data_IF_480315646088
#
_entry.id   IF_480315646088
#
_cell.length_a   1.000
_cell.length_b   1.000
_cell.length_c   1.000
_cell.angle_alpha   90.00
_cell.angle_beta   90.00
_cell.angle_gamma   90.00
#
_symmetry.space_group_name_H-M   'P 1'
#
loop_
_entity.id
_entity.type
_entity.pdbx_description
1 polymer ?
#
# COMPACT_ATOMS: atom_id res chain seq x y z
N UNK A 1 33.70 46.00 -36.70
CA UNK A 1 32.60 45.15 -36.79
C UNK A 1 32.20 43.70 -36.16
N UNK A 2 33.26 42.70 -36.56
CA UNK A 2 33.38 41.18 -36.22
C UNK A 2 33.85 41.50 -34.32
N UNK A 3 34.64 42.13 -34.10
CA UNK A 3 34.65 41.97 -32.23
C UNK A 3 33.81 42.67 -31.43
N UNK A 4 32.47 43.47 -31.77
CA UNK A 4 31.98 44.16 -31.69
C UNK A 4 30.56 42.97 -31.37
N UNK A 5 30.44 41.97 -32.35
CA UNK A 5 29.36 41.23 -32.39
C UNK A 5 29.47 40.06 -31.46
N UNK A 6 31.46 39.44 -31.59
CA UNK A 6 31.60 39.13 -30.62
C UNK A 6 31.72 39.01 -29.26
N UNK A 7 31.47 40.32 -28.69
CA UNK A 7 31.69 40.82 -27.31
C UNK A 7 30.12 40.91 -27.48
N UNK A 8 29.23 41.06 -27.75
CA UNK A 8 27.87 41.07 -27.84
C UNK A 8 27.33 39.55 -27.23
N UNK A 9 27.47 39.04 -28.46
CA UNK A 9 27.08 37.31 -28.91
C UNK A 9 27.73 36.77 -27.06
N UNK A 10 28.81 37.31 -26.49
CA UNK A 10 29.11 36.49 -25.53
C UNK A 10 28.46 37.24 -24.28
N UNK A 11 27.75 38.64 -24.34
CA UNK A 11 27.30 38.88 -22.96
C UNK A 11 25.87 38.43 -23.14
N UNK A 12 25.50 38.43 -24.23
CA UNK A 12 23.88 37.65 -24.43
C UNK A 12 23.51 35.93 -23.26
N UNK A 13 24.83 35.55 -24.16
CA UNK A 13 25.10 34.12 -23.99
C UNK A 13 25.02 33.74 -21.95
N UNK A 14 25.99 34.84 -21.42
CA UNK A 14 26.31 35.01 -19.90
C UNK A 14 24.95 35.42 -19.29
N UNK A 15 24.01 36.32 -19.76
CA UNK A 15 22.99 36.56 -19.48
C UNK A 15 21.84 35.46 -19.24
N UNK A 16 21.94 34.67 -20.45
CA UNK A 16 20.68 33.43 -20.23
C UNK A 16 21.08 32.37 -19.52
N UNK A 17 22.61 32.22 -19.41
CA UNK A 17 23.27 31.11 -18.64
C UNK A 17 23.08 31.60 -16.56
N UNK A 18 23.04 32.82 -16.06
CA UNK A 18 22.33 33.63 -15.06
C UNK A 18 20.97 33.51 -15.27
N UNK A 19 20.09 33.53 -16.01
CA UNK A 19 19.16 33.27 -16.00
C UNK A 19 18.34 31.78 -15.87
N UNK A 20 18.97 31.05 -16.42
CA UNK A 20 19.39 29.52 -16.56
C UNK A 20 19.64 28.88 -15.16
N UNK A 21 20.24 29.52 -14.52
CA UNK A 21 20.90 29.39 -13.22
C UNK A 21 22.16 27.86 -13.19
N UNK A 22 22.62 27.94 -14.47
CA UNK A 22 23.82 27.26 -14.99
C UNK A 22 25.14 27.05 -14.08
N UNK A 23 26.10 26.74 -14.20
CA UNK A 23 27.16 26.70 -13.08
C UNK A 23 28.08 27.90 -13.45
N UNK A 24 28.67 28.77 -12.61
CA UNK A 24 29.12 29.80 -12.73
C UNK A 24 28.26 31.11 -12.62
N UNK A 25 27.29 30.91 -11.43
CA UNK A 25 26.32 32.12 -11.33
C UNK A 25 27.18 32.74 -9.91
N UNK A 26 27.63 32.00 -9.08
CA UNK A 26 28.48 33.23 -8.25
C UNK A 26 29.95 32.57 -8.33
N UNK A 27 30.50 33.92 -9.06
CA UNK A 27 31.77 34.03 -8.33
C UNK A 27 33.11 33.43 -8.59
N UNK A 28 33.32 32.83 -9.40
CA UNK A 28 34.45 31.71 -9.61
C UNK A 28 35.00 32.73 -11.02
N UNK A 29 36.03 33.91 -10.83
CA UNK A 29 36.47 34.37 -11.81
C UNK A 29 37.84 33.95 -11.76
N UNK A 30 38.41 32.84 -13.18
CA UNK A 30 39.50 32.36 -13.20
C UNK A 30 40.61 33.74 -13.46
N UNK A 31 41.49 34.47 -12.45
CA UNK A 31 42.37 35.12 -12.82
C UNK A 31 43.76 34.54 -12.98
N UNK A 32 44.21 34.57 -14.57
CA UNK A 32 45.41 33.89 -14.79
C UNK A 32 45.16 33.97 -16.56
N UNK A 33 46.89 34.14 -16.91
CA UNK A 33 46.92 34.37 -18.32
C UNK A 33 46.45 32.31 -18.95
N UNK A 34 45.68 32.25 -19.81
CA UNK A 34 44.99 31.16 -20.73
C UNK A 34 46.18 30.74 -21.35
N UNK A 35 46.64 29.77 -20.85
CA UNK A 35 47.83 28.77 -21.66
C UNK A 35 47.31 28.20 -22.80
N UNK A 36 47.68 28.79 -24.21
CA UNK A 36 47.11 28.34 -25.07
C UNK A 36 47.48 26.88 -25.62
N UNK A 37 48.28 26.13 -24.62
CA UNK A 37 49.29 24.77 -24.74
C UNK A 37 48.69 23.37 -24.25
N UNK A 38 47.63 23.23 -24.32
CA UNK A 38 46.77 22.05 -23.29
C UNK A 38 45.07 22.24 -24.16
N UNK A 39 45.09 21.73 -25.28
CA UNK A 39 44.29 21.16 -26.21
C UNK A 39 44.24 19.25 -25.66
N UNK A 40 43.46 19.15 -24.83
CA UNK A 40 43.99 17.72 -24.05
C UNK A 40 43.56 17.39 -22.74
N UNK A 41 43.27 18.29 -21.74
CA UNK A 41 42.96 18.09 -20.38
C UNK A 41 41.52 17.66 -20.55
N UNK A 42 40.90 16.10 -20.04
CA UNK A 42 39.62 16.02 -19.67
C UNK A 42 38.87 16.69 -18.77
N UNK A 43 37.55 17.03 -19.09
CA UNK A 43 37.34 18.18 -18.36
C UNK A 43 36.77 17.78 -17.18
N UNK A 44 37.23 18.44 -15.65
CA UNK A 44 37.05 17.00 -14.69
C UNK A 44 35.80 17.11 -14.35
N UNK A 45 35.40 15.26 -14.37
CA UNK A 45 34.06 14.94 -14.16
C UNK A 45 33.88 14.93 -12.71
N UNK A 46 33.72 16.02 -11.85
CA UNK A 46 32.92 16.29 -10.79
C UNK A 46 31.72 17.41 -10.91
N UNK A 47 30.95 16.91 -11.68
CA UNK A 47 29.52 17.42 -11.75
C UNK A 47 28.71 16.34 -10.97
N UNK A 48 28.84 15.96 -9.77
CA UNK A 48 27.31 15.16 -9.32
C UNK A 48 26.29 15.88 -9.35
N UNK A 49 25.56 15.26 -10.66
CA UNK A 49 24.57 15.59 -11.06
C UNK A 49 23.19 15.01 -10.29
N UNK A 50 22.96 15.98 -9.50
CA UNK A 50 21.57 15.74 -8.25
C UNK A 50 20.55 15.73 -9.20
N UNK A 51 19.89 14.41 -9.13
CA UNK A 51 18.92 14.57 -9.85
C UNK A 51 17.80 15.11 -8.82
N UNK A 52 16.86 15.95 -9.60
CA UNK A 52 15.86 16.28 -8.83
C UNK A 52 14.89 15.42 -8.51
N UNK A 53 14.69 14.52 -7.50
CA UNK A 53 13.97 13.81 -7.33
C UNK A 53 12.51 14.39 -7.78
N UNK A 54 11.78 13.91 -8.74
CA UNK A 54 10.34 14.56 -9.18
C UNK A 54 9.45 14.41 -7.69
N UNK A 55 9.11 15.53 -7.42
CA UNK A 55 7.80 15.53 -6.42
C UNK A 55 7.05 14.43 -7.15
N UNK A 56 6.99 13.14 -6.73
CA UNK A 56 5.84 12.36 -6.71
C UNK A 56 4.61 12.89 -6.01
N UNK A 57 3.43 12.93 -6.97
CA UNK A 57 2.38 12.99 -6.60
C UNK A 57 1.52 12.02 -5.63
N UNK A 58 1.77 11.92 -4.62
CA UNK A 58 1.06 10.64 -3.71
C UNK A 58 0.04 10.48 -4.04
N UNK A 59 -0.62 9.37 -4.96
CA UNK A 59 -2.09 9.00 -5.37
C UNK A 59 -2.89 8.84 -4.19
N UNK A 60 -4.06 8.94 -4.12
CA UNK A 60 -4.56 8.75 -2.81
C UNK A 60 -4.51 7.17 -3.51
N UNK A 61 -4.28 6.11 -2.06
CA UNK A 61 -3.73 5.18 -2.56
C UNK A 61 -2.70 4.34 -2.57
N UNK A 62 -1.21 5.47 -2.80
CA UNK A 62 -0.23 5.29 -2.83
C UNK A 62 0.33 5.21 -1.45
N UNK A 63 -0.10 4.90 -0.20
CA UNK A 63 0.90 4.32 0.91
C UNK A 63 1.28 3.30 0.67
N UNK A 64 2.45 3.34 1.79
CA UNK A 64 3.64 2.44 1.82
C UNK A 64 2.81 0.98 2.02
N UNK A 65 3.40 -0.21 0.64
CA UNK A 65 2.68 -1.42 0.49
C UNK A 65 2.75 -2.07 1.67
N UNK A 66 3.97 -1.80 2.98
CA UNK A 66 4.07 -2.91 3.92
C UNK A 66 2.96 -2.09 4.82
N UNK A 67 2.64 -0.99 5.60
CA UNK A 67 1.99 -0.75 6.03
C UNK A 67 0.17 -0.68 5.60
N UNK A 68 -0.23 -0.45 4.33
CA UNK A 68 -1.49 -0.57 3.77
C UNK A 68 -1.48 -2.88 3.66
N UNK A 69 -0.22 -3.26 3.42
CA UNK A 69 -0.69 -4.94 3.49
C UNK A 69 -1.15 -5.44 4.51
N UNK A 70 -0.38 -4.41 5.74
CA UNK A 70 -0.85 -5.05 7.23
C UNK A 70 -2.65 -4.50 7.42
N UNK A 71 -2.70 -3.83 7.05
CA UNK A 71 -4.42 -2.82 6.92
C UNK A 71 -4.91 -3.95 6.15
N UNK A 72 -4.47 -4.73 5.27
CA UNK A 72 -5.30 -5.32 3.95
C UNK A 72 -5.35 -7.25 5.29
N UNK A 73 -4.53 -7.56 5.70
CA UNK A 73 -4.32 -8.45 6.66
C UNK A 73 -5.58 -8.45 7.36
N UNK A 74 -5.53 -7.28 8.28
CA UNK A 74 -6.32 -7.43 9.24
C UNK A 74 -8.19 -7.54 8.84
N UNK A 75 -8.22 -6.37 8.12
CA UNK A 75 -9.48 -6.60 7.13
C UNK A 75 -10.09 -7.85 6.84
N UNK A 76 -9.18 -8.00 6.19
CA UNK A 76 -9.45 -9.75 6.00
C UNK A 76 -10.03 -10.34 6.95
N UNK A 77 -9.30 -10.59 8.17
CA UNK A 77 -9.35 -11.41 9.02
C UNK A 77 -10.84 -10.98 10.07
N UNK A 78 -10.50 -9.72 10.23
CA UNK A 78 -11.71 -9.26 10.62
C UNK A 78 -13.18 -9.75 9.51
N UNK A 79 -13.12 -9.35 8.77
CA UNK A 79 -14.21 -9.53 7.56
C UNK A 79 -14.64 -11.33 7.72
N UNK A 80 -13.37 -12.39 8.18
CA UNK A 80 -13.87 -13.73 8.23
C UNK A 80 -14.23 -14.06 9.48
N UNK A 81 -13.98 -13.55 10.40
CA UNK A 81 -14.90 -13.33 11.88
C UNK A 81 -15.97 -13.05 11.66
N UNK A 82 -16.65 -11.90 10.99
CA UNK A 82 -18.11 -11.54 10.83
C UNK A 82 -18.76 -12.21 10.19
N UNK A 83 -17.92 -13.16 9.13
CA UNK A 83 -18.63 -14.28 8.48
C UNK A 83 -19.08 -15.25 9.34
N UNK A 84 -18.16 -16.04 10.19
CA UNK A 84 -18.06 -17.06 11.82
C UNK A 84 -18.80 -16.13 12.10
N UNK A 85 -19.56 -14.84 13.10
CA UNK A 85 -20.33 -14.52 13.82
C UNK A 85 -21.75 -14.58 13.00
N UNK A 86 -22.01 -14.25 11.98
CA UNK A 86 -23.00 -14.46 10.73
C UNK A 86 -23.38 -15.56 10.90
N UNK A 87 -22.55 -16.85 10.64
CA UNK A 87 -22.97 -17.73 10.21
C UNK A 87 -23.54 -18.47 11.54
N UNK A 88 -22.51 -18.35 12.72
CA UNK A 88 -23.30 -19.11 13.58
C UNK A 88 -24.72 -18.08 14.49
N UNK A 89 -24.78 -17.30 14.35
CA UNK A 89 -26.13 -16.50 14.51
C UNK A 89 -27.13 -16.54 14.16
N UNK A 90 -27.16 -17.12 12.84
CA UNK A 90 -28.24 -17.51 11.92
C UNK A 90 -28.65 -18.60 11.45
N UNK A 91 -27.67 -19.40 11.37
CA UNK A 91 -27.53 -20.58 11.26
C UNK A 91 -27.50 -22.26 12.22
N UNK A 92 -26.78 -21.72 13.31
CA UNK A 92 -26.19 -22.93 14.58
C UNK A 92 -27.63 -22.93 15.41
N UNK A 93 -28.02 -23.79 16.14
CA UNK A 93 -28.93 -23.44 17.06
C UNK A 93 -28.36 -22.59 18.27
N UNK A 94 -27.40 -22.71 18.61
CA UNK A 94 -26.97 -21.59 19.85
C UNK A 94 -26.75 -20.48 19.27
N UNK A 95 -27.31 -20.21 17.80
CA UNK A 95 -27.38 -19.04 17.14
C UNK A 95 -28.39 -18.06 17.76
N UNK A 96 -28.56 -16.84 17.90
CA UNK A 96 -29.45 -15.49 18.09
C UNK A 96 -31.19 -15.95 17.17
N UNK A 97 -30.63 -16.32 16.03
CA UNK A 97 -32.05 -16.66 15.13
C UNK A 97 -31.76 -17.61 14.61
N UNK A 98 -32.83 -18.72 14.28
CA UNK A 98 -32.61 -19.80 13.65
C UNK A 98 -33.29 -19.62 12.68
N UNK A 99 -32.52 -19.47 11.58
CA UNK A 99 -33.08 -19.08 10.07
C UNK A 99 -33.45 -21.04 9.42
N UNK A 100 -34.18 -21.56 9.40
CA UNK A 100 -34.59 -22.93 9.01
C UNK A 100 -34.84 -22.42 7.29
N UNK A 101 -34.03 -23.02 6.70
CA UNK A 101 -33.33 -22.67 5.22
C UNK A 101 -35.01 -22.90 4.16
N UNK A 102 -35.38 -22.54 3.73
CA UNK A 102 -36.67 -23.01 2.78
C UNK A 102 -36.46 -24.15 2.01
N UNK A 103 -35.35 -24.29 1.64
CA UNK A 103 -35.10 -25.13 0.36
C UNK A 103 -33.71 -26.45 0.38
N UNK A 104 -34.03 -27.40 0.17
CA UNK A 104 -33.08 -28.71 0.51
C UNK A 104 -31.80 -28.16 -0.62
N UNK A 105 -32.42 -27.24 -1.44
CA UNK A 105 -31.34 -26.98 -2.93
C UNK A 105 -30.22 -25.55 -2.11
N UNK A 106 -30.08 -25.22 -0.83
CA UNK A 106 -29.19 -24.42 0.03
C UNK A 106 -28.10 -25.40 0.68
N UNK A 107 -28.38 -26.31 0.99
CA UNK A 107 -27.64 -27.32 2.06
C UNK A 107 -26.26 -27.21 1.45
N UNK A 108 -25.88 -27.47 -0.24
CA UNK A 108 -24.58 -27.79 -0.23
C UNK A 108 -24.01 -26.23 -0.21
N UNK A 109 -24.74 -25.19 0.64
CA UNK A 109 -24.19 -23.78 -0.05
C UNK A 109 -23.79 -24.06 1.96
N UNK A 110 -24.19 -24.15 3.08
CA UNK A 110 -24.44 -24.08 4.15
C UNK A 110 -23.03 -24.11 5.07
N UNK A 111 -22.07 -25.02 4.57
CA UNK A 111 -21.04 -24.95 4.53
C UNK A 111 -19.78 -23.76 4.35
N UNK A 112 -20.41 -23.20 3.30
CA UNK A 112 -19.56 -22.13 2.47
C UNK A 112 -19.79 -20.51 3.21
N UNK A 113 -21.20 -20.34 3.84
CA UNK A 113 -22.04 -19.03 4.59
C UNK A 113 -20.48 -18.38 4.57
N UNK A 114 -19.81 -18.56 6.00
CA UNK A 114 -18.72 -17.73 6.19
C UNK A 114 -18.22 -16.94 5.31
N UNK A 115 -17.49 -17.89 4.37
CA UNK A 115 -16.76 -17.59 3.68
C UNK A 115 -17.23 -16.52 2.02
N UNK A 116 -18.51 -16.51 2.21
CA UNK A 116 -19.52 -15.75 1.22
C UNK A 116 -19.56 -14.35 1.80
N UNK A 117 -20.20 -14.57 3.04
CA UNK A 117 -20.48 -13.15 3.80
C UNK A 117 -19.04 -12.64 3.80
N UNK A 118 -18.34 -13.35 4.65
CA UNK A 118 -16.74 -12.85 5.19
C UNK A 118 -16.14 -11.85 3.73
N UNK A 119 -15.73 -13.09 2.80
CA UNK A 119 -15.49 -12.79 1.39
C UNK A 119 -16.36 -11.39 0.70
N UNK A 120 -17.64 -10.84 0.92
CA UNK A 120 -18.42 -10.12 0.16
C UNK A 120 -17.67 -8.77 1.05
N UNK A 121 -17.84 -8.94 2.37
CA UNK A 121 -17.16 -7.90 3.12
C UNK A 121 -16.07 -7.61 3.01
N UNK A 122 -15.32 -8.53 2.86
CA UNK A 122 -13.56 -8.13 2.75
C UNK A 122 -13.80 -7.58 1.34
N UNK A 123 -13.99 -8.08 0.21
CA UNK A 123 -14.40 -7.23 -1.12
C UNK A 123 -14.52 -5.72 -1.19
N UNK A 124 -16.20 -5.34 -0.23
CA UNK A 124 -16.97 -4.16 0.06
C UNK A 124 -15.42 -3.19 0.67
N UNK A 125 -14.67 -3.59 1.57
CA UNK A 125 -14.07 -2.70 2.48
C UNK A 125 -13.19 -2.81 2.00
N UNK A 126 -12.35 -3.81 0.74
CA UNK A 126 -11.28 -3.76 0.14
C UNK A 126 -10.84 -2.84 -1.24
N UNK A 127 -12.46 -2.36 -1.87
CA UNK A 127 -13.12 -1.72 -2.19
C UNK A 127 -13.06 0.39 -1.80
N UNK A 128 -13.44 0.26 -0.45
CA UNK A 128 -13.78 1.21 0.10
C UNK A 128 -12.27 1.66 0.87
N UNK A 129 -11.59 1.34 1.16
CA UNK A 129 -10.21 1.54 1.53
C UNK A 129 -9.15 1.79 0.42
N UNK A 130 -9.08 1.16 -0.68
CA UNK A 130 -8.52 1.08 -2.23
C UNK A 130 -6.74 0.51 -2.04
N UNK A 131 -7.60 -0.99 -1.47
CA UNK A 131 -6.85 -1.89 -1.26
C UNK A 131 -6.73 -2.82 -2.74
N UNK A 132 -6.06 -2.05 -3.88
CA UNK A 132 -6.97 -2.49 -5.03
C UNK A 132 -5.22 -3.00 -5.80
N UNK A 133 -4.43 -2.89 -5.13
CA UNK A 133 -2.77 -3.38 -5.73
C UNK A 133 -3.10 -4.89 -4.93
N UNK A 134 -2.13 -5.78 -6.55
CA UNK A 134 -2.21 -7.11 -6.32
C UNK A 134 -1.69 -7.61 -4.94
N UNK A 135 -0.49 -7.23 -4.44
CA UNK A 135 -0.11 -7.37 -3.19
C UNK A 135 -1.07 -7.27 -2.01
N UNK A 136 -1.89 -5.92 -2.19
CA UNK A 136 -2.61 -5.90 -0.69
C UNK A 136 -4.04 -6.79 -0.93
N UNK A 137 -4.38 -6.83 -2.02
CA UNK A 137 -5.26 -8.24 -2.32
C UNK A 137 -4.96 -9.56 -1.89
N UNK A 138 -3.90 -9.85 -2.21
CA UNK A 138 -2.83 -11.15 -1.76
C UNK A 138 -3.09 -11.22 -0.16
N UNK A 139 -2.49 -10.01 0.83
CA UNK A 139 -2.76 -9.39 1.93
C UNK A 139 -3.86 -9.63 2.61
N UNK A 140 -5.05 -9.49 1.85
CA UNK A 140 -6.33 -9.33 2.32
C UNK A 140 -7.04 -10.65 2.32
N UNK A 141 -6.60 -11.82 1.07
CA UNK A 141 -7.32 -13.21 1.16
C UNK A 141 -6.28 -14.11 1.89
N UNK A 142 -4.75 -13.33 2.43
CA UNK A 142 -4.59 -13.88 3.46
C UNK A 142 -4.27 -14.15 4.90
N UNK A 143 -5.18 -12.82 5.00
CA UNK A 143 -5.87 -12.30 5.88
C UNK A 143 -7.19 -12.92 6.23
N UNK A 144 -8.35 -13.48 5.52
CA UNK A 144 -9.00 -14.03 5.31
C UNK A 144 -9.12 -15.50 5.76
N UNK A 145 -8.06 -16.12 5.02
CA UNK A 145 -7.58 -17.68 4.93
C UNK A 145 -6.99 -17.92 6.83
N UNK A 146 -6.36 -16.63 7.23
CA UNK A 146 -5.59 -16.86 8.59
C UNK A 146 -6.44 -17.03 9.29
N UNK A 147 -7.73 -16.13 9.66
CA UNK A 147 -9.02 -15.91 10.34
C UNK A 147 -9.19 -17.24 10.38
N UNK A 148 -9.32 -18.30 9.28
CA UNK A 148 -9.92 -19.50 9.92
C UNK A 148 -8.84 -20.66 10.59
N UNK A 149 -7.94 -20.61 9.94
CA UNK A 149 -7.05 -21.26 10.28
C UNK A 149 -6.70 -21.28 11.86
N UNK A 150 -6.03 -20.15 11.93
CA UNK A 150 -6.13 -19.54 13.47
C UNK A 150 -7.50 -19.63 14.52
N UNK A 151 -8.19 -19.34 14.07
CA UNK A 151 -9.63 -19.50 14.65
C UNK A 151 -9.73 -20.27 16.26
N UNK A 152 -9.32 -21.39 16.30
CA UNK A 152 -9.06 -22.42 17.22
C UNK A 152 -8.53 -21.98 18.40
N UNK A 153 -6.97 -21.47 17.85
CA UNK A 153 -6.00 -20.52 18.58
C UNK A 153 -6.48 -19.32 19.10
N UNK A 154 -7.18 -18.51 18.48
CA UNK A 154 -7.57 -17.00 18.79
C UNK A 154 -8.61 -17.71 19.76
N UNK A 155 -9.44 -18.67 19.67
CA UNK A 155 -10.25 -18.52 21.07
C UNK A 155 -9.63 -18.86 21.99
N UNK A 156 -8.71 -19.84 22.34
CA UNK A 156 -7.89 -20.61 23.43
C UNK A 156 -7.11 -19.12 23.66
N UNK A 157 -6.69 -17.87 22.97
CA UNK A 157 -5.86 -17.01 23.45
C UNK A 157 -6.85 -15.80 23.46
N UNK A 158 -8.00 -15.90 23.29
CA UNK A 158 -9.25 -14.77 24.25
C UNK A 158 -10.40 -15.34 24.56
N UNK A 159 -10.63 -15.99 25.29
CA UNK A 159 -12.08 -16.75 25.60
C UNK A 159 -13.21 -16.11 25.90
N UNK A 160 -12.53 -15.12 26.44
CA UNK A 160 -14.08 -14.29 27.44
C UNK A 160 -14.47 -13.08 25.95
N UNK A 161 -13.79 -12.39 25.11
CA UNK A 161 -13.82 -12.16 23.50
C UNK A 161 -15.04 -12.80 23.00
N UNK A 162 -14.07 -13.97 22.96
CA UNK A 162 -15.37 -14.64 21.53
C UNK A 162 -16.65 -15.87 22.52
N UNK A 163 -16.74 -15.89 23.81
CA UNK A 163 -17.95 -16.08 24.48
C UNK A 163 -19.05 -15.03 23.82
N UNK A 164 -18.68 -13.95 24.52
CA UNK A 164 -19.61 -12.92 24.10
C UNK A 164 -19.86 -12.89 22.37
N UNK A 165 -19.27 -12.78 21.56
CA UNK A 165 -19.51 -13.11 20.44
C UNK A 165 -20.84 -14.52 20.00
N UNK A 166 -20.02 -15.78 20.33
CA UNK A 166 -20.29 -17.07 20.18
C UNK A 166 -20.88 -18.06 21.02
N UNK A 167 -21.50 -17.43 22.18
CA UNK A 167 -21.60 -18.12 23.68
C UNK A 167 -20.78 -19.21 23.85
N UNK A 168 -20.92 -19.85 25.29
CA UNK A 168 -19.83 -20.51 25.75
C UNK A 168 -19.48 -21.92 25.11
N UNK A 169 -21.09 -22.14 25.15
CA UNK A 169 -21.11 -23.98 24.73
C UNK A 169 -19.85 -23.76 23.46
N UNK A 170 -20.14 -22.80 22.55
CA UNK A 170 -19.41 -22.67 21.10
C UNK A 170 -17.91 -22.81 21.28
N UNK A 171 -17.56 -22.11 21.88
CA UNK A 171 -16.17 -22.15 22.95
C UNK A 171 -15.81 -23.20 22.97
N UNK A 172 -17.00 -23.78 24.44
CA UNK A 172 -16.03 -25.40 24.73
C UNK A 172 -16.28 -26.26 23.35
N UNK A 173 -17.09 -26.37 22.37
CA UNK A 173 -16.80 -27.16 21.22
C UNK A 173 -15.72 -27.10 20.26
N UNK A 174 -15.26 -25.58 20.25
CA UNK A 174 -13.60 -25.10 19.73
C UNK A 174 -12.35 -25.57 20.37
N UNK A 175 -12.43 -25.64 21.71
CA UNK A 175 -11.68 -25.92 22.85
C UNK A 175 -11.23 -27.55 22.74
N UNK A 176 -12.05 -28.04 22.66
CA UNK A 176 -12.07 -29.91 23.22
C UNK A 176 -12.35 -30.16 24.71
#
# INVERSE_FOLDING_TARGET
MALENAQRSGFEDRLTRIKKGGANTMGEVQIGPRDESQRGKSRPSNTVRIKRKKRKNVKVGEGSNVVFGLVAVFVGGLSMVVGQATEFHLFQPDGLFTLTLPTDALAPVLPYVQFIIGGILALALGWAFGLTNTIRRIALILGLVAATVWHAQLVERYPGVYTAIFSEAYVAEKLG
#
